data_IF_255393487610
#
_entry.id   IF_255393487610
#
_cell.length_a   1.000
_cell.length_b   1.000
_cell.length_c   1.000
_cell.angle_alpha   90.00
_cell.angle_beta   90.00
_cell.angle_gamma   90.00
#
_symmetry.space_group_name_H-M   'P 1'
#
loop_
_entity.id
_entity.type
_entity.pdbx_description
1 polymer ?
#
# COMPACT_ATOMS: atom_id res chain seq x y z
N UNK A 1 28.15 39.36 -27.04
CA UNK A 1 26.94 38.86 -27.15
C UNK A 1 26.81 37.40 -26.14
N UNK A 2 25.80 37.50 -24.87
CA UNK A 2 25.98 35.79 -24.60
C UNK A 2 24.61 35.76 -25.06
N UNK A 3 24.43 34.68 -25.81
CA UNK A 3 23.68 34.06 -26.18
C UNK A 3 22.47 33.10 -24.85
N UNK A 4 21.66 34.28 -24.41
CA UNK A 4 20.77 33.59 -23.34
C UNK A 4 19.85 32.61 -23.73
N UNK A 5 20.43 31.13 -24.23
CA UNK A 5 19.56 29.95 -24.09
C UNK A 5 18.26 29.67 -23.43
N UNK A 6 17.18 30.24 -23.53
CA UNK A 6 16.10 29.97 -22.55
C UNK A 6 15.81 28.36 -22.31
N UNK A 7 16.20 27.36 -21.55
CA UNK A 7 16.40 25.94 -21.85
C UNK A 7 14.93 26.39 -21.02
N UNK A 8 14.22 26.27 -22.31
CA UNK A 8 12.57 25.44 -22.10
C UNK A 8 12.47 24.03 -20.93
N UNK A 9 11.85 24.45 -19.96
CA UNK A 9 11.26 23.68 -18.55
C UNK A 9 10.34 23.13 -18.76
N UNK A 10 10.27 22.02 -20.06
CA UNK A 10 9.38 21.23 -20.68
C UNK A 10 8.69 20.17 -19.10
N UNK A 11 7.63 20.50 -18.80
CA UNK A 11 7.41 20.00 -17.47
C UNK A 11 7.33 18.54 -17.96
N UNK A 12 8.14 17.80 -16.48
CA UNK A 12 8.78 16.47 -16.57
C UNK A 12 7.04 15.66 -16.13
N UNK A 13 7.36 14.34 -16.31
CA UNK A 13 5.92 13.42 -16.18
C UNK A 13 6.58 12.69 -14.94
N UNK A 14 5.60 12.32 -13.86
CA UNK A 14 5.44 12.45 -12.55
C UNK A 14 5.27 10.69 -12.79
N UNK A 15 5.69 10.30 -11.65
CA UNK A 15 5.14 8.26 -11.47
C UNK A 15 4.16 8.79 -10.77
N UNK A 16 3.15 7.46 -11.06
CA UNK A 16 1.71 7.43 -10.58
C UNK A 16 1.34 6.87 -8.90
N UNK A 17 2.43 6.28 -9.11
CA UNK A 17 2.76 5.59 -7.49
C UNK A 17 3.32 6.33 -6.07
N UNK A 18 3.85 7.49 -6.90
CA UNK A 18 4.48 8.69 -6.02
C UNK A 18 4.77 9.85 -6.42
N UNK A 19 4.64 11.08 -5.92
CA UNK A 19 5.06 12.22 -6.41
C UNK A 19 6.01 13.03 -6.94
N UNK A 20 7.21 11.73 -7.05
CA UNK A 20 8.75 12.15 -8.05
C UNK A 20 8.59 12.00 -9.39
N UNK A 21 9.29 12.64 -9.87
CA UNK A 21 9.93 12.57 -11.27
C UNK A 21 10.20 11.86 -11.81
N UNK A 22 9.76 11.22 -13.10
CA UNK A 22 10.43 10.13 -13.79
C UNK A 22 11.55 10.57 -14.57
N UNK A 23 12.13 9.76 -14.30
CA UNK A 23 13.74 9.77 -14.00
C UNK A 23 14.24 8.40 -15.26
N UNK A 24 14.99 8.44 -15.97
CA UNK A 24 15.55 8.19 -17.05
C UNK A 24 16.25 6.44 -16.64
N UNK A 25 16.16 5.35 -16.85
CA UNK A 25 16.95 4.64 -16.08
C UNK A 25 16.99 3.64 -14.92
N UNK A 26 15.52 4.08 -14.46
CA UNK A 26 14.83 3.21 -12.92
C UNK A 26 13.97 2.00 -13.55
N UNK A 27 14.49 1.28 -12.09
CA UNK A 27 13.41 0.18 -12.61
C UNK A 27 11.88 0.24 -12.88
N UNK A 28 11.17 -0.10 -13.89
CA UNK A 28 9.37 0.19 -13.37
C UNK A 28 8.54 -0.96 -13.81
N UNK A 29 7.43 -0.52 -13.48
CA UNK A 29 6.00 -1.07 -14.14
C UNK A 29 5.09 -0.52 -14.62
N UNK A 30 4.88 -1.22 -15.87
CA UNK A 30 3.45 -0.04 -16.17
C UNK A 30 2.59 -1.05 -16.48
N UNK A 31 1.17 -0.20 -16.09
CA UNK A 31 -0.10 -0.98 -15.99
C UNK A 31 -0.88 -1.15 -17.06
N UNK A 32 -1.06 -2.31 -17.53
CA UNK A 32 -1.15 -3.10 -19.06
C UNK A 32 -2.57 -1.92 -18.94
N UNK A 33 -3.85 -1.35 -18.13
CA UNK A 33 -5.03 -0.87 -18.10
C UNK A 33 -4.65 0.67 -18.34
N UNK A 34 -4.11 1.34 -17.47
CA UNK A 34 -3.84 2.90 -17.66
C UNK A 34 -3.14 3.46 -18.19
N UNK A 35 -1.74 2.48 -18.70
CA UNK A 35 -0.45 2.64 -18.94
C UNK A 35 -0.02 3.81 -18.16
N UNK A 36 0.06 3.76 -17.01
CA UNK A 36 0.56 4.87 -16.07
C UNK A 36 1.85 3.98 -15.38
N UNK A 37 3.06 4.61 -15.16
CA UNK A 37 4.65 4.34 -14.74
C UNK A 37 4.26 4.20 -13.21
N UNK A 38 5.04 3.02 -12.94
CA UNK A 38 5.07 3.44 -11.45
C UNK A 38 6.56 2.87 -11.19
N UNK A 39 7.14 3.65 -9.72
CA UNK A 39 8.23 2.65 -9.31
C UNK A 39 8.29 1.17 -8.97
N UNK A 40 9.08 0.31 -9.34
CA UNK A 40 9.57 -1.27 -8.67
C UNK A 40 8.57 -0.94 -6.81
N UNK A 41 9.30 -0.03 -6.30
CA UNK A 41 9.04 0.07 -4.83
C UNK A 41 8.35 0.57 -4.28
N UNK A 42 7.27 1.48 -5.16
CA UNK A 42 5.94 2.21 -5.09
C UNK A 42 4.93 0.91 -5.19
N UNK A 43 5.09 -0.04 -5.90
CA UNK A 43 4.27 -1.13 -5.87
C UNK A 43 4.83 -2.00 -4.84
N UNK A 44 5.85 -1.87 -3.99
CA UNK A 44 6.45 -3.74 -2.81
C UNK A 44 7.08 -4.64 -3.84
N UNK A 45 7.42 -4.20 -5.44
CA UNK A 45 8.48 -5.24 -5.90
C UNK A 45 10.20 -4.56 -5.57
N UNK A 46 11.04 -5.15 -5.06
CA UNK A 46 12.26 -4.92 -5.01
C UNK A 46 12.49 -5.58 -6.37
N UNK A 47 14.28 -5.41 -6.41
CA UNK A 47 14.75 -5.30 -7.58
C UNK A 47 15.00 -6.90 -7.44
N UNK A 48 15.34 -7.53 -7.10
CA UNK A 48 15.30 -9.61 -6.97
C UNK A 48 13.82 -9.64 -7.63
N UNK A 49 12.80 -9.36 -6.96
CA UNK A 49 11.62 -9.98 -7.55
C UNK A 49 11.23 -9.53 -8.69
N UNK A 50 11.42 -8.27 -9.18
CA UNK A 50 11.47 -7.56 -10.52
C UNK A 50 12.15 -8.48 -11.29
N UNK A 51 13.32 -9.18 -11.04
CA UNK A 51 14.13 -9.49 -12.13
C UNK A 51 13.69 -11.41 -12.27
N UNK A 52 12.72 -11.18 -10.96
CA UNK A 52 12.07 -13.08 -11.57
C UNK A 52 11.14 -12.88 -12.34
N UNK A 53 10.76 -11.61 -12.32
CA UNK A 53 9.15 -11.86 -12.95
C UNK A 53 9.51 -11.60 -14.77
N UNK A 54 8.86 -12.60 -15.23
CA UNK A 54 9.01 -13.12 -16.60
C UNK A 54 8.24 -11.48 -17.70
N UNK A 55 8.49 -11.51 -18.87
CA UNK A 55 8.12 -9.94 -19.66
C UNK A 55 6.79 -10.17 -20.03
N UNK A 56 6.40 -11.30 -20.19
CA UNK A 56 4.68 -11.56 -19.89
C UNK A 56 4.16 -11.39 -18.77
N UNK A 57 4.23 -11.52 -17.76
CA UNK A 57 3.78 -10.80 -16.69
C UNK A 57 3.63 -9.33 -16.22
N UNK A 58 5.07 -8.98 -16.82
CA UNK A 58 5.53 -7.30 -16.52
C UNK A 58 4.35 -6.57 -17.87
N UNK A 59 4.21 -7.18 -18.69
CA UNK A 59 3.32 -6.71 -19.68
C UNK A 59 1.87 -6.66 -19.40
N UNK A 60 1.64 -8.09 -18.53
CA UNK A 60 -0.13 -7.87 -18.46
C UNK A 60 -0.25 -7.06 -16.61
N UNK A 61 0.68 -7.04 -15.93
CA UNK A 61 0.47 -6.40 -15.05
C UNK A 61 -0.50 -5.18 -14.48
N UNK A 62 -1.23 -5.02 -13.77
CA UNK A 62 -2.27 -4.46 -13.32
C UNK A 62 -1.88 -2.81 -11.54
N UNK A 63 -1.82 -2.20 -11.96
CA UNK A 63 -2.08 -1.69 -10.46
C UNK A 63 -2.81 -1.55 -9.83
N UNK A 64 -2.48 -0.98 -8.39
CA UNK A 64 -3.77 -1.21 -7.51
C UNK A 64 -5.00 -0.32 -7.70
N UNK A 65 -4.81 0.48 -8.53
CA UNK A 65 -6.03 1.33 -8.55
C UNK A 65 -6.64 1.11 -9.91
N UNK A 66 -6.48 0.51 -11.10
CA UNK A 66 -6.90 -0.13 -11.35
C UNK A 66 -7.89 -2.03 -11.50
N UNK A 67 -6.95 -2.30 -10.46
CA UNK A 67 -7.66 -3.65 -9.45
C UNK A 67 -8.92 -3.16 -8.56
N UNK A 68 -8.45 -2.42 -7.74
CA UNK A 68 -9.66 -1.59 -7.07
C UNK A 68 -10.94 -0.89 -7.71
N UNK A 69 -10.56 -0.74 -8.86
CA UNK A 69 -12.02 -0.15 -9.73
C UNK A 69 -12.73 -1.22 -10.56
N UNK A 70 -12.10 -2.01 -10.32
CA UNK A 70 -12.81 -3.43 -10.55
C UNK A 70 -13.82 -4.35 -10.14
N UNK A 71 -15.24 -4.22 -10.37
CA UNK A 71 -16.12 -4.78 -9.54
C UNK A 71 -16.22 -6.07 -9.15
N UNK A 72 -16.22 -6.47 -8.05
CA UNK A 72 -15.99 -8.12 -7.48
C UNK A 72 -17.17 -8.56 -8.53
N UNK A 73 -16.71 -9.41 -9.23
CA UNK A 73 -17.51 -10.22 -10.18
C UNK A 73 -17.97 -11.63 -9.73
N UNK A 74 -17.92 -11.86 -8.21
CA UNK A 74 -18.18 -12.55 -7.41
C UNK A 74 -19.99 -12.37 -7.76
N UNK A 75 -20.78 -13.46 -7.54
CA UNK A 75 -22.08 -13.37 -7.28
C UNK A 75 -21.89 -13.77 -5.71
N UNK A 76 -22.84 -13.18 -5.31
CA UNK A 76 -23.40 -12.49 -3.69
C UNK A 76 -24.49 -13.60 -3.49
N UNK A 77 -25.33 -14.01 -4.43
CA UNK A 77 -26.14 -15.13 -4.01
C UNK A 77 -26.62 -16.08 -2.70
N UNK A 78 -24.85 -16.49 -2.81
CA UNK A 78 -24.57 -17.62 -1.16
C UNK A 78 -24.18 -16.94 -0.03
N UNK A 79 -24.59 -15.47 -0.09
CA UNK A 79 -23.89 -14.65 1.45
C UNK A 79 -24.70 -14.57 2.12
N UNK A 80 -24.75 -15.40 2.99
CA UNK A 80 -26.12 -15.09 4.05
C UNK A 80 -26.35 -13.99 4.73
N UNK A 81 -27.55 -13.42 4.04
CA UNK A 81 -27.93 -12.57 4.60
C UNK A 81 -27.97 -12.40 6.49
N UNK A 82 -27.37 -11.35 6.89
CA UNK A 82 -27.88 -11.29 8.49
C UNK A 82 -28.65 -10.42 8.64
N UNK A 83 -29.59 -11.43 8.83
CA UNK A 83 -31.00 -10.93 9.35
C UNK A 83 -30.88 -9.73 10.27
N UNK A 84 -30.48 -8.70 9.99
CA UNK A 84 -30.84 -7.18 11.09
C UNK A 84 -31.80 -7.49 11.35
N UNK A 85 -31.65 -7.98 12.78
CA UNK A 85 -33.14 -8.12 13.44
C UNK A 85 -33.87 -7.00 13.34
N UNK A 86 -35.10 -7.03 12.51
CA UNK A 86 -36.44 -6.37 12.63
C UNK A 86 -36.87 -5.93 13.56
N UNK A 87 -36.75 -5.17 14.87
CA UNK A 87 -37.38 -4.61 15.68
C UNK A 87 -38.03 -3.50 14.98
N UNK A 88 -39.22 -3.64 14.41
CA UNK A 88 -39.80 -2.65 13.64
C UNK A 88 -39.76 -1.18 14.40
N UNK A 89 -38.92 -0.25 13.95
CA UNK A 89 -38.53 1.25 14.29
C UNK A 89 -39.69 1.85 13.01
N UNK A 90 -40.85 1.90 13.49
CA UNK A 90 -41.49 2.69 12.94
C UNK A 90 -41.55 4.45 13.06
N UNK A 91 -41.37 4.87 11.83
CA UNK A 91 -40.43 6.59 12.01
C UNK A 91 -40.78 7.51 12.94
N UNK A 92 -40.23 7.68 13.89
CA UNK A 92 -40.20 9.26 14.55
C UNK A 92 -38.89 9.04 15.34
N UNK A 93 -37.95 10.35 14.73
CA UNK A 93 -37.16 10.43 15.83
C UNK A 93 -35.55 10.06 16.12
N UNK A 94 -34.44 10.27 15.17
CA UNK A 94 -33.00 10.28 15.74
C UNK A 94 -32.97 10.46 17.42
N UNK A 95 -33.03 9.82 18.33
CA UNK A 95 -32.66 9.56 19.68
C UNK A 95 -31.05 9.04 19.53
N UNK A 96 -30.42 9.96 19.27
CA UNK A 96 -29.05 10.02 19.47
C UNK A 96 -28.43 9.56 20.68
N UNK A 97 -27.92 8.36 21.09
CA UNK A 97 -27.97 8.06 22.50
C UNK A 97 -26.14 8.35 22.74
N UNK A 98 -26.19 9.38 23.64
CA UNK A 98 -24.48 9.53 24.46
C UNK A 98 -24.44 8.50 24.74
N UNK A 99 -23.19 8.27 23.66
CA UNK A 99 -21.84 7.80 24.68
C UNK A 99 -21.52 7.75 25.77
N UNK A 100 -21.68 7.43 26.99
CA UNK A 100 -20.99 7.55 28.00
C UNK A 100 -20.96 6.46 28.37
N UNK A 101 -20.14 6.68 29.36
CA UNK A 101 -19.22 5.41 30.06
C UNK A 101 -18.65 4.53 29.51
N UNK A 102 -17.56 3.76 29.25
CA UNK A 102 -16.54 2.68 28.89
C UNK A 102 -15.60 3.48 30.24
N UNK A 103 -15.98 2.85 31.68
CA UNK A 103 -15.55 2.86 32.37
C UNK A 103 -14.43 2.02 32.35
N UNK A 104 -12.63 2.39 32.47
CA UNK A 104 -11.76 1.68 32.88
C UNK A 104 -12.04 0.90 34.27
N UNK A 105 -11.96 -0.34 33.90
CA UNK A 105 -11.66 -1.28 34.91
C UNK A 105 -10.59 -2.68 34.59
N UNK A 106 -9.03 -2.03 35.20
CA UNK A 106 -8.51 -3.06 35.44
C UNK A 106 -8.31 -4.17 36.41
N UNK A 107 -7.99 -5.66 35.55
CA UNK A 107 -7.50 -6.31 36.50
C UNK A 107 -7.16 -7.43 35.84
N UNK A 108 -5.63 -7.83 36.54
CA UNK A 108 -4.98 -9.18 35.85
C UNK A 108 -4.21 -8.97 34.18
N UNK A 109 -2.79 -9.82 34.09
CA UNK A 109 -1.69 -9.08 35.71
C UNK A 109 -0.41 -9.53 34.08
N UNK A 110 0.72 -8.30 34.41
CA UNK A 110 1.71 -8.68 33.49
C UNK A 110 2.44 -10.24 33.25
N UNK A 111 2.85 -10.28 32.50
CA UNK A 111 3.70 -11.72 31.48
C UNK A 111 4.40 -11.40 30.32
N UNK A 112 5.39 -10.67 30.63
CA UNK A 112 6.06 -11.12 29.01
C UNK A 112 6.02 -10.67 27.90
N UNK A 113 5.89 -9.02 27.40
CA UNK A 113 5.94 -8.78 25.80
C UNK A 113 7.73 -8.43 25.86
N UNK A 114 9.09 -8.59 27.07
CA UNK A 114 9.92 -8.70 26.54
C UNK A 114 10.25 -9.53 25.93
N UNK A 115 10.81 -9.02 24.05
CA UNK A 115 12.26 -10.23 23.42
C UNK A 115 12.11 -8.71 22.78
N UNK A 116 12.49 -7.90 22.29
CA UNK A 116 13.28 -6.75 21.29
C UNK A 116 14.11 -6.16 21.62
N UNK A 117 15.41 -6.39 21.77
CA UNK A 117 16.54 -6.22 21.89
C UNK A 117 17.78 -7.71 21.43
N UNK A 118 18.18 -6.67 20.68
CA UNK A 118 20.12 -7.34 19.47
C UNK A 118 20.59 -8.54 19.93
N UNK A 119 20.98 -8.62 18.58
CA UNK A 119 22.27 -9.61 18.52
C UNK A 119 22.64 -8.73 16.71
N UNK A 120 23.15 -7.86 16.98
CA UNK A 120 24.23 -7.93 15.79
C UNK A 120 25.95 -8.44 16.87
N UNK A 121 26.03 -9.97 15.92
CA UNK A 121 27.11 -9.70 16.53
C UNK A 121 28.05 -9.80 15.02
N UNK A 122 29.37 -9.19 15.90
CA UNK A 122 30.37 -8.70 15.18
C UNK A 122 31.22 -9.75 15.55
N UNK A 123 31.68 -10.57 14.58
CA UNK A 123 32.52 -11.71 14.85
C UNK A 123 33.65 -10.88 13.91
N UNK A 124 34.94 -11.20 15.00
CA UNK A 124 36.10 -10.55 14.94
C UNK A 124 36.56 -11.97 14.93
N UNK A 125 37.32 -11.72 13.95
CA UNK A 125 38.57 -13.18 14.08
C UNK A 125 40.02 -12.67 13.72
N UNK A 126 40.86 -12.87 14.82
CA UNK A 126 42.06 -12.21 14.40
C UNK A 126 42.97 -12.57 13.56
N UNK A 127 44.12 -11.44 13.19
CA UNK A 127 45.19 -11.29 12.33
C UNK A 127 46.23 -12.39 13.08
N UNK A 128 46.88 -13.32 12.40
CA UNK A 128 48.00 -13.90 13.18
C UNK A 128 48.97 -13.82 11.86
N UNK A 129 50.06 -13.51 12.66
CA UNK A 129 51.44 -13.50 12.05
C UNK A 129 52.25 -14.51 10.89
#
# INVERSE_FOLDING_TARGET
MYDNKIIAMFPKKKWAGCCRILEKNIASMQCGQCKDHYHTVCVNIDDEKFSMLTKEWKANWTCLACVCRKPRTRDNTNTPVRSGSSGGVTASGAAVIPITYITDELAASPASYENITRRTKVVATKSNR
#
